data_IF_811264606797
#
_entry.id   IF_811264606797
#
_cell.length_a   1.000
_cell.length_b   1.000
_cell.length_c   1.000
_cell.angle_alpha   90.00
_cell.angle_beta   90.00
_cell.angle_gamma   90.00
#
_symmetry.space_group_name_H-M   'P 1'
#
loop_
_entity.id
_entity.type
_entity.pdbx_description
1 polymer ?
#
# COMPACT_ATOMS: atom_id res chain seq x y z
N UNK A 1 -44.23 -41.59 -9.75
CA UNK A 1 -44.13 -41.18 -8.16
C UNK A 1 -43.10 -40.22 -8.20
N UNK A 2 -42.77 -38.92 -7.95
CA UNK A 2 -41.83 -38.20 -7.92
C UNK A 2 -41.04 -37.81 -6.69
N UNK A 3 -40.06 -38.32 -6.60
CA UNK A 3 -39.36 -37.71 -5.11
C UNK A 3 -38.87 -36.06 -5.54
N UNK A 4 -39.87 -35.51 -4.95
CA UNK A 4 -39.21 -34.02 -4.07
C UNK A 4 -38.44 -33.65 -3.70
N UNK A 5 -37.13 -33.12 -4.05
CA UNK A 5 -35.72 -32.84 -3.73
C UNK A 5 -36.04 -31.52 -3.26
N UNK A 6 -36.23 -31.50 -1.78
CA UNK A 6 -36.16 -30.61 -1.01
C UNK A 6 -35.29 -29.25 -0.94
N UNK A 7 -35.59 -28.11 -1.27
CA UNK A 7 -35.32 -26.93 -1.65
C UNK A 7 -33.90 -26.49 0.03
N UNK A 8 -33.10 -27.33 0.25
CA UNK A 8 -32.11 -26.47 1.00
C UNK A 8 -31.30 -25.50 0.49
N UNK A 9 -31.66 -24.07 0.34
CA UNK A 9 -30.45 -23.16 0.49
C UNK A 9 -29.15 -23.32 1.30
N UNK A 10 -28.18 -23.97 0.56
CA UNK A 10 -27.01 -23.89 0.91
C UNK A 10 -25.95 -23.62 0.14
N UNK A 11 -25.89 -22.18 -0.24
CA UNK A 11 -24.72 -21.54 -0.74
C UNK A 11 -23.34 -22.32 -0.94
N UNK A 12 -23.38 -23.03 -0.94
CA UNK A 12 -22.06 -23.84 -1.75
C UNK A 12 -21.60 -23.70 -2.71
N UNK A 13 -21.73 -22.60 -3.38
CA UNK A 13 -21.09 -22.28 -4.69
C UNK A 13 -19.77 -22.70 -5.03
N UNK A 14 -19.03 -23.53 -4.32
CA UNK A 14 -17.84 -23.85 -4.91
C UNK A 14 -17.99 -24.11 -6.59
N UNK A 15 -18.16 -22.88 -7.49
CA UNK A 15 -18.13 -23.07 -8.99
C UNK A 15 -16.77 -22.19 -9.21
N UNK A 16 -15.60 -23.11 -9.39
CA UNK A 16 -14.30 -22.32 -10.58
C UNK A 16 -13.29 -23.37 -10.71
N UNK A 17 -13.66 -24.47 -11.28
CA UNK A 17 -12.90 -25.45 -12.20
C UNK A 17 -11.62 -23.98 -13.17
N UNK A 18 -10.38 -24.29 -13.08
CA UNK A 18 -10.08 -23.44 -14.08
C UNK A 18 -8.37 -22.64 -13.76
N UNK A 19 -7.53 -22.93 -13.93
CA UNK A 19 -5.91 -21.73 -14.38
C UNK A 19 -5.87 -20.91 -14.05
N UNK A 20 -5.09 -20.69 -12.77
CA UNK A 20 -3.62 -19.75 -12.47
C UNK A 20 -3.94 -18.27 -12.54
N UNK A 21 -4.44 -18.30 -11.25
CA UNK A 21 -4.24 -16.57 -10.63
C UNK A 21 -4.01 -17.04 -9.11
N UNK A 22 -2.90 -16.84 -8.95
CA UNK A 22 -3.26 -16.45 -7.25
C UNK A 22 -3.11 -15.08 -6.84
N UNK A 23 -4.85 -15.02 -6.91
CA UNK A 23 -5.59 -13.90 -6.12
C UNK A 23 -5.70 -14.30 -4.56
N UNK A 24 -4.44 -13.48 -4.36
CA UNK A 24 -4.38 -13.52 -2.40
C UNK A 24 -5.80 -13.46 -2.22
N UNK A 25 -6.54 -14.06 -1.81
CA UNK A 25 -7.71 -13.90 -1.61
C UNK A 25 -6.98 -13.77 0.49
N UNK A 26 -6.64 -12.64 0.51
CA UNK A 26 -6.36 -11.67 2.02
C UNK A 26 -7.80 -11.66 2.58
N UNK A 27 -7.61 -13.16 3.24
CA UNK A 27 -8.95 -13.18 4.30
C UNK A 27 -9.16 -12.38 4.98
N UNK A 28 -10.00 -11.24 4.81
CA UNK A 28 -11.09 -10.71 5.57
C UNK A 28 -12.10 -12.00 6.66
N UNK A 29 -11.54 -12.34 7.09
CA UNK A 29 -12.00 -13.52 7.99
C UNK A 29 -11.66 -13.93 9.59
N UNK A 30 -10.87 -13.31 10.42
CA UNK A 30 -10.56 -13.84 11.89
C UNK A 30 -10.57 -12.46 12.41
N UNK A 31 -11.41 -11.72 12.53
CA UNK A 31 -11.19 -10.91 13.57
C UNK A 31 -11.74 -10.99 14.82
N UNK A 32 -10.74 -11.61 15.96
CA UNK A 32 -11.32 -11.30 16.86
C UNK A 32 -11.13 -9.42 17.13
N UNK A 33 -11.51 -9.04 17.30
CA UNK A 33 -12.01 -7.38 18.00
C UNK A 33 -10.36 -6.47 17.30
N UNK A 34 -10.24 -6.56 15.97
CA UNK A 34 -9.19 -5.77 15.93
C UNK A 34 -9.61 -4.63 15.25
N UNK A 35 -9.73 -3.57 15.96
CA UNK A 35 -9.43 -2.09 15.40
C UNK A 35 -9.42 -1.75 13.93
N UNK A 36 -10.03 -0.88 13.28
CA UNK A 36 -9.86 -0.34 12.18
C UNK A 36 -8.03 0.47 11.61
N UNK A 37 -7.39 -0.13 10.95
CA UNK A 37 -6.14 0.57 10.73
C UNK A 37 -5.99 1.18 9.34
N UNK A 38 -4.92 1.99 9.41
CA UNK A 38 -4.60 2.72 7.91
C UNK A 38 -4.41 1.53 6.93
N UNK A 39 -4.18 0.36 7.00
CA UNK A 39 -3.46 -0.41 6.12
C UNK A 39 -5.46 -1.24 5.52
N UNK A 40 -6.02 -1.72 6.70
CA UNK A 40 -7.43 -2.16 6.39
C UNK A 40 -8.30 -1.20 5.90
N UNK A 41 -8.30 0.07 6.05
CA UNK A 41 -9.00 1.21 5.09
C UNK A 41 -8.54 1.55 4.31
N UNK A 42 -6.91 1.71 3.64
CA UNK A 42 -7.02 1.96 2.12
C UNK A 42 -6.78 0.81 1.77
N UNK A 43 -6.73 -0.89 2.11
CA UNK A 43 -6.51 -1.65 1.38
C UNK A 43 -8.29 -2.03 0.62
N UNK A 44 -9.93 -1.48 1.72
CA UNK A 44 -10.54 -0.98 1.01
C UNK A 44 -10.94 -0.11 0.22
N UNK A 45 -10.33 1.17 0.20
CA UNK A 45 -10.41 2.68 -0.54
C UNK A 45 -9.83 2.06 -1.88
N UNK A 46 -8.66 1.45 -1.98
CA UNK A 46 -7.82 1.24 -3.61
C UNK A 46 -8.13 -0.57 -3.90
N UNK A 47 -9.05 -1.16 -3.26
CA UNK A 47 -9.50 -2.81 -3.86
C UNK A 47 -9.52 -2.38 -5.85
N UNK A 48 -10.51 -1.35 -5.65
CA UNK A 48 -10.50 -1.16 -7.66
C UNK A 48 -10.01 -0.24 -8.16
N UNK A 49 -8.54 -0.22 -7.43
CA UNK A 49 -7.49 1.05 -8.13
C UNK A 49 -6.60 0.10 -8.64
N UNK A 50 -6.24 -1.39 -8.72
CA UNK A 50 -4.93 -2.36 -9.15
C UNK A 50 -4.00 -1.59 -8.55
N UNK A 51 -3.75 -1.27 -6.81
CA UNK A 51 -2.69 -1.25 -6.53
C UNK A 51 -2.68 -2.22 -5.27
N UNK A 52 -1.08 -2.23 -5.00
CA UNK A 52 -0.74 -3.12 -3.80
C UNK A 52 -0.43 -2.51 -2.95
N UNK A 53 0.04 -3.07 -1.69
CA UNK A 53 0.74 -2.16 -0.49
C UNK A 53 2.17 -2.90 -0.35
N UNK A 54 3.00 -1.81 -0.72
CA UNK A 54 4.29 -2.31 -1.31
C UNK A 54 5.39 -2.52 -0.15
N UNK A 55 5.08 -1.47 1.20
CA UNK A 55 5.27 -1.55 2.51
C UNK A 55 5.84 -2.60 3.03
N UNK A 56 5.57 -3.73 2.87
CA UNK A 56 6.02 -5.27 3.44
C UNK A 56 6.98 -6.21 3.11
N UNK A 57 7.47 -5.64 1.47
CA UNK A 57 8.75 -5.83 0.94
C UNK A 57 10.06 -5.20 1.29
N UNK A 58 10.48 -5.52 2.51
CA UNK A 58 12.33 -4.77 2.99
C UNK A 58 12.68 -4.24 2.00
N UNK A 59 12.55 -3.11 1.90
CA UNK A 59 12.99 -1.82 1.00
C UNK A 59 13.53 -2.46 -0.69
N UNK A 60 13.54 -3.56 -0.78
CA UNK A 60 13.83 -3.80 -2.31
C UNK A 60 12.70 -3.67 -3.52
N UNK A 61 11.69 -3.86 -3.21
CA UNK A 61 10.46 -3.17 -4.28
C UNK A 61 10.12 -1.43 -4.72
N UNK A 62 10.50 -1.34 -3.08
CA UNK A 62 10.62 0.33 -3.33
C UNK A 62 11.67 0.88 -3.94
N UNK A 63 12.91 0.46 -4.14
CA UNK A 63 14.25 0.63 -4.33
C UNK A 63 13.92 -0.12 -5.74
N UNK A 64 13.12 -0.78 -6.16
CA UNK A 64 13.01 -1.42 -7.79
C UNK A 64 12.56 -0.31 -8.36
N UNK A 65 11.49 0.29 -7.14
CA UNK A 65 10.52 1.42 -7.98
C UNK A 65 10.89 2.79 -8.41
N UNK A 66 12.20 3.19 -7.51
CA UNK A 66 13.21 4.02 -7.24
C UNK A 66 13.78 4.11 -8.55
N UNK A 67 14.26 3.15 -8.87
CA UNK A 67 14.73 2.69 -10.53
C UNK A 67 14.21 2.85 -11.56
N UNK A 68 13.15 2.67 -11.87
CA UNK A 68 12.05 2.67 -13.23
C UNK A 68 12.85 4.23 -14.06
N UNK A 69 13.28 2.87 -15.18
CA UNK A 69 13.80 4.33 -16.18
C UNK A 69 12.57 4.61 -17.02
N UNK A 70 12.48 5.72 -17.54
CA UNK A 70 11.64 6.28 -18.68
C UNK A 70 10.81 5.75 -19.55
N UNK A 71 9.71 6.02 -19.36
CA UNK A 71 8.21 4.97 -19.94
C UNK A 71 7.48 4.45 -18.77
N UNK A 72 7.52 4.50 -18.00
CA UNK A 72 6.51 4.01 -17.00
C UNK A 72 5.73 5.65 -16.36
N UNK A 73 4.23 5.93 -17.15
CA UNK A 73 3.80 7.14 -15.67
C UNK A 73 2.27 6.51 -15.34
N UNK A 74 2.32 7.27 -14.28
CA UNK A 74 2.81 8.03 -13.16
C UNK A 74 4.17 6.61 -12.86
N UNK A 75 5.15 7.89 -12.57
CA UNK A 75 6.32 7.40 -11.56
C UNK A 75 6.05 7.03 -10.58
N UNK A 76 6.79 5.96 -9.69
CA UNK A 76 6.79 6.18 -8.25
C UNK A 76 7.29 7.13 -7.66
N UNK A 77 8.57 7.59 -7.83
CA UNK A 77 9.42 8.78 -7.50
C UNK A 77 8.47 9.91 -7.63
N UNK A 78 7.59 9.86 -8.02
CA UNK A 78 7.22 11.36 -8.17
C UNK A 78 6.20 11.41 -7.23
N UNK A 79 5.40 10.51 -6.76
CA UNK A 79 4.14 10.22 -6.01
C UNK A 79 4.86 10.05 -4.36
N UNK A 80 5.79 9.46 -4.60
CA UNK A 80 6.61 9.24 -3.30
C UNK A 80 7.43 10.83 -2.97
N UNK A 81 8.27 11.49 -3.61
CA UNK A 81 8.13 12.82 -3.80
C UNK A 81 7.38 13.83 -2.95
N UNK A 82 6.17 13.78 -4.11
CA UNK A 82 4.99 14.63 -3.20
C UNK A 82 4.37 14.11 -2.32
N UNK A 83 4.61 12.68 -1.75
CA UNK A 83 4.00 12.34 -0.41
C UNK A 83 5.49 12.85 0.93
N UNK A 84 6.54 12.91 0.37
CA UNK A 84 7.61 13.15 1.08
C UNK A 84 7.45 13.50 2.30
N UNK A 85 7.35 15.20 2.39
CA UNK A 85 7.30 16.00 3.98
C UNK A 85 5.92 15.64 4.26
N UNK A 86 4.70 14.88 4.02
CA UNK A 86 3.81 14.82 4.59
C UNK A 86 3.79 12.94 5.51
N UNK A 87 4.86 11.95 4.94
CA UNK A 87 5.54 11.50 5.67
C UNK A 87 6.26 12.14 7.30
N UNK A 88 5.40 12.61 8.01
CA UNK A 88 5.95 12.66 9.30
C UNK A 88 5.59 11.44 10.35
N UNK A 89 6.35 11.50 11.17
CA UNK A 89 6.00 10.74 12.63
C UNK A 89 6.71 11.45 13.63
N UNK A 90 5.65 12.17 14.06
CA UNK A 90 5.75 12.91 15.11
C UNK A 90 5.97 12.17 16.41
N UNK A 91 5.97 10.83 16.64
CA UNK A 91 5.50 9.89 17.65
C UNK A 91 6.49 9.03 17.65
N UNK A 92 7.60 8.79 16.70
CA UNK A 92 8.69 8.10 16.27
C UNK A 92 9.68 8.78 15.93
N UNK A 93 10.54 9.67 16.13
CA UNK A 93 12.03 10.01 15.56
C UNK A 93 13.28 9.02 15.06
N UNK A 94 12.94 7.90 15.54
CA UNK A 94 13.55 6.61 15.25
C UNK A 94 13.39 6.14 14.00
N UNK A 95 12.54 6.40 12.55
CA UNK A 95 12.18 5.95 11.64
C UNK A 95 13.29 6.43 10.66
N UNK A 96 14.59 7.56 11.40
CA UNK A 96 15.15 8.37 10.70
C UNK A 96 14.83 8.50 9.24
N UNK A 97 14.05 9.38 8.90
CA UNK A 97 14.09 10.13 7.95
C UNK A 97 15.27 10.99 7.45
N UNK A 98 15.72 10.60 6.49
CA UNK A 98 16.96 11.09 5.52
C UNK A 98 16.65 12.85 5.63
N UNK A 99 17.88 13.10 6.06
CA UNK A 99 17.65 14.91 6.69
C UNK A 99 17.66 15.47 5.02
N UNK A 100 17.69 16.79 4.69
CA UNK A 100 17.50 17.60 3.55
C UNK A 100 16.66 18.19 2.90
N UNK A 101 16.67 18.50 1.96
CA UNK A 101 15.75 19.53 0.96
C UNK A 101 14.77 17.96 0.17
N UNK A 102 13.77 17.79 -0.19
CA UNK A 102 13.40 16.71 -0.84
C UNK A 102 13.78 16.81 -2.16
N UNK A 103 13.59 18.24 -2.97
CA UNK A 103 13.95 18.52 -4.17
C UNK A 103 15.70 17.53 -3.92
N UNK A 104 16.74 18.00 -3.29
CA UNK A 104 17.80 17.05 -3.11
C UNK A 104 17.79 15.65 -3.07
N UNK A 105 17.43 15.28 -2.00
CA UNK A 105 16.95 13.62 -1.91
C UNK A 105 16.73 13.01 -2.89
N UNK A 106 15.79 13.87 -3.89
CA UNK A 106 15.39 12.92 -5.57
C UNK A 106 15.81 13.30 -6.53
N UNK A 107 16.68 13.89 -6.62
CA UNK A 107 17.49 14.48 -7.70
C UNK A 107 18.30 13.25 -7.89
N UNK A 108 17.67 13.47 -9.82
CA UNK A 108 18.00 11.84 -10.32
C UNK A 108 19.56 11.44 -10.54
N UNK A 109 20.78 12.91 -9.91
CA UNK A 109 22.12 12.78 -9.95
C UNK A 109 22.55 11.78 -8.54
N UNK A 110 21.32 11.92 -7.70
CA UNK A 110 21.91 11.84 -6.30
C UNK A 110 21.07 10.66 -5.99
N UNK A 111 19.88 10.26 -6.44
CA UNK A 111 19.08 9.08 -6.37
C UNK A 111 19.43 7.92 -5.88
N UNK A 112 20.31 7.77 -6.75
CA UNK A 112 21.50 6.37 -6.80
C UNK A 112 21.98 6.18 -5.87
N UNK A 113 22.62 7.43 -5.00
CA UNK A 113 23.17 7.23 -3.88
C UNK A 113 22.57 7.76 -2.19
N UNK A 114 21.29 7.87 -2.53
CA UNK A 114 20.27 8.34 -1.78
C UNK A 114 19.10 6.75 -1.59
N UNK A 115 19.19 6.10 -2.38
CA UNK A 115 18.04 5.41 -2.85
C UNK A 115 17.64 4.06 -1.48
N UNK A 116 18.97 3.94 -1.06
CA UNK A 116 18.81 2.68 0.23
C UNK A 116 17.89 3.59 1.04
N UNK A 117 18.49 4.87 1.89
CA UNK A 117 18.37 5.71 2.57
C UNK A 117 16.63 5.84 2.60
N UNK A 118 15.99 5.85 1.12
CA UNK A 118 14.84 6.49 0.68
C UNK A 118 13.66 5.27 1.11
N UNK A 119 14.15 4.61 0.42
CA UNK A 119 13.46 3.31 0.56
C UNK A 119 13.85 2.07 1.72
N UNK A 120 14.58 2.49 2.41
CA UNK A 120 14.43 1.96 4.04
C UNK A 120 13.24 2.87 4.86
N UNK A 121 13.76 4.17 4.19
CA UNK A 121 12.42 5.03 5.66
C UNK A 121 11.35 4.88 5.52
N UNK A 122 10.82 5.01 4.02
CA UNK A 122 9.74 4.43 3.34
C UNK A 122 9.16 3.17 3.57
N UNK A 123 10.07 2.01 3.63
CA UNK A 123 9.08 0.86 4.26
C UNK A 123 8.84 0.58 5.48
N UNK A 124 9.71 1.31 6.20
CA UNK A 124 9.63 1.74 7.78
C UNK A 124 8.50 2.55 8.23
N UNK A 125 8.04 3.46 7.81
CA UNK A 125 7.42 4.26 7.51
C UNK A 125 5.70 4.08 7.44
N UNK A 126 5.95 2.75 6.11
CA UNK A 126 4.65 2.73 5.58
C UNK A 126 4.26 1.20 6.83
N UNK A 127 4.99 0.84 7.13
CA UNK A 127 4.95 -0.51 8.03
C UNK A 127 4.24 -0.25 9.71
N UNK A 128 4.89 1.09 9.72
CA UNK A 128 4.35 2.06 10.84
C UNK A 128 2.81 2.25 10.89
N UNK A 129 3.09 3.46 10.06
CA UNK A 129 1.80 3.64 9.43
C UNK A 129 0.76 2.93 9.49
N UNK A 130 0.89 1.71 8.63
CA UNK A 130 -0.55 0.60 8.36
C UNK A 130 -0.57 -0.14 9.66
N UNK A 131 0.12 0.21 10.48
CA UNK A 131 -0.80 -0.38 12.03
C UNK A 131 -1.66 0.42 13.19
N UNK A 132 -1.61 1.80 12.42
CA UNK A 132 -1.88 2.86 13.52
C UNK A 132 -3.47 2.33 13.53
N UNK A 133 -4.13 2.91 14.16
CA UNK A 133 -5.90 2.38 14.48
C UNK A 133 -6.14 4.02 13.89
N UNK A 134 -7.20 3.91 12.74
CA UNK A 134 -8.06 4.98 12.16
C UNK A 134 -9.30 4.30 11.88
N UNK A 135 -10.55 4.83 13.01
CA UNK A 135 -11.76 4.55 12.51
C UNK A 135 -12.06 5.19 10.98
N UNK A 136 -11.80 6.24 10.79
CA UNK A 136 -12.79 6.73 9.47
C UNK A 136 -11.32 7.34 8.90
N UNK A 137 -11.87 7.44 7.41
CA UNK A 137 -10.86 8.36 6.36
C UNK A 137 -11.17 9.48 6.42
N UNK A 138 -10.04 10.37 6.92
CA UNK A 138 -10.37 12.04 7.04
C UNK A 138 -10.81 12.37 5.73
N UNK A 139 -11.58 13.44 5.94
CA UNK A 139 -11.96 13.71 5.07
C UNK A 139 -11.92 15.59 4.89
N UNK A 140 -11.67 16.16 5.75
CA UNK A 140 -11.18 17.34 6.36
C UNK A 140 -9.84 17.65 6.21
N UNK A 141 -9.07 18.88 5.49
CA UNK A 141 -8.43 18.98 5.43
C UNK A 141 -7.61 19.16 6.81
N UNK A 142 -6.37 18.78 6.86
CA UNK A 142 -5.25 18.67 8.37
C UNK A 142 -4.37 17.89 8.22
N UNK A 143 -3.58 17.39 9.64
CA UNK A 143 -2.83 16.66 9.94
C UNK A 143 -3.21 15.02 9.58
N UNK A 144 -4.45 14.59 9.74
CA UNK A 144 -4.98 13.20 9.60
C UNK A 144 -4.88 13.11 8.02
N UNK A 145 -5.71 14.09 7.51
CA UNK A 145 -6.00 13.57 5.54
C UNK A 145 -4.25 13.88 5.07
N UNK A 146 -3.62 14.59 5.26
CA UNK A 146 -1.88 14.75 5.02
C UNK A 146 -1.23 12.87 5.40
N UNK A 147 -1.43 12.72 6.37
CA UNK A 147 -0.93 11.24 6.54
C UNK A 147 -1.38 10.30 5.82
N UNK A 148 -2.64 10.63 5.60
CA UNK A 148 -3.27 9.14 5.33
C UNK A 148 -3.26 8.96 3.75
N UNK A 149 -3.32 11.00 3.06
CA UNK A 149 -3.02 10.61 1.70
C UNK A 149 -1.28 10.44 1.20
N UNK A 150 -0.76 11.07 2.21
CA UNK A 150 0.62 10.05 2.08
C UNK A 150 1.29 8.66 2.09
N UNK A 151 0.22 8.19 2.84
CA UNK A 151 0.04 6.58 3.13
C UNK A 151 -0.47 6.25 2.04
N UNK A 152 -1.44 6.41 1.39
CA UNK A 152 -2.26 5.50 -0.04
C UNK A 152 -0.65 6.13 -1.24
N UNK A 153 -0.11 7.19 -1.21
CA UNK A 153 0.29 7.95 -2.32
C UNK A 153 2.13 7.26 -2.27
N UNK A 154 2.50 6.94 -0.66
CA UNK A 154 3.76 6.00 -0.32
C UNK A 154 3.83 4.65 -0.87
N UNK A 155 3.00 4.47 -0.07
CA UNK A 155 2.79 2.40 0.47
C UNK A 155 1.89 1.81 -0.34
N UNK A 156 1.63 2.38 -1.33
CA UNK A 156 0.44 1.75 -2.28
C UNK A 156 0.60 2.27 -3.69
N UNK A 157 0.94 1.26 -4.65
CA UNK A 157 1.54 1.46 -5.76
C UNK A 157 0.97 0.37 -6.84
N UNK A 158 0.78 0.39 -8.36
CA UNK A 158 0.38 -0.09 -9.47
C UNK A 158 1.07 -1.50 -9.12
N UNK A 159 -0.07 -2.44 -9.34
CA UNK A 159 -0.11 -3.69 -9.09
C UNK A 159 1.16 -4.33 -10.43
N UNK A 160 2.06 -5.06 -10.35
CA UNK A 160 2.87 -5.41 -11.90
C UNK A 160 1.69 -5.85 -12.32
N UNK A 161 1.42 -5.80 -13.33
CA UNK A 161 0.42 -6.65 -14.73
C UNK A 161 1.19 -7.51 -15.13
N UNK A 162 1.08 -8.81 -15.09
CA UNK A 162 1.54 -10.03 -14.87
C UNK A 162 1.25 -10.16 -16.44
N UNK A 163 1.52 -9.70 -17.61
CA UNK A 163 1.75 -10.13 -19.18
C UNK A 163 1.73 -11.39 -19.26
N UNK A 164 0.61 -12.44 -19.10
CA UNK A 164 0.54 -13.45 -19.46
C UNK A 164 0.23 -13.73 -21.35
#
# INVERSE_FOLDING_TARGET
MTPQAGVGTGLGGLAAAGAGGSAIAYAAGAFNGNEPTYLSQALKAVSEQNKEYIGRNVNKKIESLLSEKTGTTPKYLDSLKGAWDRMVDDANPLLGKPGGNTSDLFQETKLESKKGEISTYTSKWCEHTAKKTLIEIPKAAGDGKNIWDAFNEACFWKKATVSG
#
